data_IF_385666643791
#
_entry.id   IF_385666643791
#
_cell.length_a   1.000
_cell.length_b   1.000
_cell.length_c   1.000
_cell.angle_alpha   90.00
_cell.angle_beta   90.00
_cell.angle_gamma   90.00
#
_symmetry.space_group_name_H-M   'P 1'
#
loop_
_entity.id
_entity.type
_entity.pdbx_description
1 polymer ?
#
# COMPACT_ATOMS: atom_id res chain seq x y z
N UNK A 1 1.97 35.85 -13.53
CA UNK A 1 1.57 34.92 -13.52
C UNK A 1 2.28 33.51 -13.84
N UNK A 2 3.60 33.18 -13.77
CA UNK A 2 3.96 32.12 -13.88
C UNK A 2 3.05 30.48 -14.10
N UNK A 3 2.38 30.46 -14.69
CA UNK A 3 1.44 28.71 -14.69
C UNK A 3 2.01 27.96 -14.97
N UNK A 4 2.13 26.73 -13.77
CA UNK A 4 2.45 25.08 -14.50
C UNK A 4 1.73 24.47 -15.28
N UNK A 5 1.69 23.85 -16.38
CA UNK A 5 0.62 23.26 -17.40
C UNK A 5 0.28 22.12 -15.90
N UNK A 6 1.36 21.39 -15.75
CA UNK A 6 1.00 20.03 -14.55
C UNK A 6 0.19 20.24 -13.37
N UNK A 7 -0.21 21.35 -13.10
CA UNK A 7 -1.24 21.61 -11.85
C UNK A 7 -2.44 22.34 -12.37
N UNK A 8 -2.19 22.63 -13.90
CA UNK A 8 -4.04 22.58 -14.01
C UNK A 8 -5.04 22.22 -14.61
N UNK A 9 -6.15 21.99 -13.44
CA UNK A 9 -7.42 21.31 -13.96
C UNK A 9 -8.29 21.72 -14.23
N UNK A 10 -8.84 21.64 -15.74
CA UNK A 10 -9.78 22.11 -16.31
C UNK A 10 -11.36 21.43 -16.26
N UNK A 11 -12.50 22.09 -15.82
CA UNK A 11 -13.81 21.97 -16.15
C UNK A 11 -14.74 22.95 -17.10
N UNK A 12 -15.69 22.53 -17.01
CA UNK A 12 -16.83 22.96 -18.16
C UNK A 12 -17.58 24.14 -16.79
N UNK A 13 -17.39 23.85 -16.02
CA UNK A 13 -18.39 24.49 -14.89
C UNK A 13 -17.44 25.04 -13.86
N UNK A 14 -17.79 26.53 -13.21
CA UNK A 14 -16.57 27.30 -11.88
C UNK A 14 -16.58 26.07 -10.83
N UNK A 15 -17.36 24.90 -10.45
CA UNK A 15 -17.10 24.00 -10.03
C UNK A 15 -17.54 22.68 -9.90
N UNK A 16 -17.33 22.92 -11.36
CA UNK A 16 -17.46 20.77 -12.05
C UNK A 16 -16.39 20.14 -11.87
N UNK A 17 -17.09 19.10 -12.33
CA UNK A 17 -15.73 17.77 -12.01
C UNK A 17 -14.39 18.16 -12.67
N UNK A 18 -13.75 17.90 -12.65
CA UNK A 18 -12.32 17.94 -13.28
C UNK A 18 -12.25 17.23 -14.40
N UNK A 19 -12.06 17.61 -15.98
CA UNK A 19 -11.75 17.14 -17.08
C UNK A 19 -10.63 16.13 -16.98
N UNK A 20 -11.01 14.31 -17.21
CA UNK A 20 -9.83 13.63 -17.50
C UNK A 20 -8.51 14.05 -18.65
N UNK A 21 -7.51 13.88 -18.65
CA UNK A 21 -6.37 14.11 -19.75
C UNK A 21 -6.70 13.81 -21.12
N UNK A 22 -7.76 12.67 -20.89
CA UNK A 22 -7.87 11.92 -22.29
C UNK A 22 -9.28 11.94 -23.10
N UNK A 23 -10.01 12.80 -22.53
CA UNK A 23 -11.00 13.82 -22.66
C UNK A 23 -11.32 13.76 -24.53
N UNK A 24 -12.16 13.48 -25.19
CA UNK A 24 -11.80 13.97 -26.63
C UNK A 24 -12.44 15.44 -27.14
N UNK A 25 -12.01 16.45 -27.30
CA UNK A 25 -12.46 17.93 -27.04
C UNK A 25 -14.40 17.53 -27.94
N UNK A 26 -14.19 16.61 -29.27
CA UNK A 26 -15.22 16.69 -30.01
C UNK A 26 -16.47 16.22 -29.09
N UNK A 27 -15.89 15.28 -27.95
CA UNK A 27 -17.33 15.03 -27.05
C UNK A 27 -17.81 16.09 -26.07
N UNK A 28 -16.64 17.31 -25.84
CA UNK A 28 -16.98 18.47 -24.98
C UNK A 28 -17.86 19.09 -26.08
N UNK A 29 -17.52 19.25 -27.22
CA UNK A 29 -18.19 20.37 -28.19
C UNK A 29 -19.72 20.39 -28.55
N UNK A 30 -20.29 20.49 -27.72
CA UNK A 30 -22.43 20.69 -28.36
C UNK A 30 -22.12 21.80 -29.16
N UNK A 31 -21.80 23.12 -28.98
CA UNK A 31 -21.43 24.57 -29.57
C UNK A 31 -20.28 24.61 -30.02
N UNK A 32 -20.30 25.62 -31.35
CA UNK A 32 -18.83 25.75 -31.46
C UNK A 32 -18.09 26.81 -30.90
N UNK A 33 -18.62 27.12 -29.20
CA UNK A 33 -17.44 27.52 -28.32
C UNK A 33 -17.64 26.72 -27.02
N UNK A 34 -16.51 26.27 -26.68
CA UNK A 34 -16.49 25.89 -25.37
C UNK A 34 -15.94 26.87 -24.42
N UNK A 35 -16.31 26.85 -22.97
CA UNK A 35 -15.16 27.88 -22.56
C UNK A 35 -15.55 26.96 -21.21
N UNK A 36 -13.69 26.80 -21.43
CA UNK A 36 -12.99 26.46 -19.68
C UNK A 36 -12.49 27.10 -18.85
N UNK A 37 -12.85 26.93 -17.52
CA UNK A 37 -12.52 27.02 -16.59
C UNK A 37 -11.47 26.18 -15.96
N UNK A 38 -10.58 27.07 -15.43
CA UNK A 38 -8.57 26.17 -14.50
C UNK A 38 -8.99 26.60 -13.55
N UNK A 39 -8.43 26.30 -12.65
CA UNK A 39 -8.09 25.62 -11.30
C UNK A 39 -6.51 25.60 -11.36
N UNK A 40 -5.52 26.12 -10.12
CA UNK A 40 -4.70 25.59 -9.94
C UNK A 40 -4.69 24.53 -8.95
N UNK A 41 -4.24 23.09 -9.23
CA UNK A 41 -4.41 21.91 -8.20
C UNK A 41 -3.39 22.17 -7.12
N UNK A 42 -2.62 23.16 -7.17
CA UNK A 42 -1.45 23.06 -6.55
C UNK A 42 -0.24 22.08 -6.83
N UNK A 43 0.61 21.79 -5.88
CA UNK A 43 1.90 20.65 -6.12
C UNK A 43 1.45 19.05 -6.25
N UNK A 44 1.06 18.68 -7.72
CA UNK A 44 0.65 17.30 -7.94
C UNK A 44 2.29 16.46 -7.81
N UNK A 45 1.96 15.24 -7.71
CA UNK A 45 2.99 14.07 -7.85
C UNK A 45 2.15 13.06 -8.68
N UNK A 46 3.29 12.49 -9.12
CA UNK A 46 2.81 11.18 -9.46
C UNK A 46 2.45 10.29 -8.87
N UNK A 47 1.36 8.91 -9.28
CA UNK A 47 1.16 8.11 -8.54
C UNK A 47 2.32 7.15 -8.41
N UNK A 48 2.99 6.84 -9.12
CA UNK A 48 4.31 6.15 -9.16
C UNK A 48 4.91 6.33 -7.93
N UNK A 49 5.07 7.69 -8.00
CA UNK A 49 5.92 8.44 -6.72
C UNK A 49 5.12 8.58 -5.61
N UNK A 50 4.26 8.96 -5.36
CA UNK A 50 2.91 8.54 -4.10
C UNK A 50 3.51 6.91 -3.51
N UNK A 51 3.24 6.05 -4.21
CA UNK A 51 3.12 4.89 -3.77
C UNK A 51 4.42 4.43 -3.35
N UNK A 52 5.26 4.44 -4.16
CA UNK A 52 6.97 4.12 -3.25
C UNK A 52 7.26 4.68 -2.71
N UNK A 53 7.06 5.74 -2.67
CA UNK A 53 7.12 6.83 -1.19
C UNK A 53 6.49 6.28 0.16
N UNK A 54 5.15 6.15 0.06
CA UNK A 54 4.08 5.90 0.79
C UNK A 54 4.83 4.62 1.48
N UNK A 55 5.43 3.37 0.44
CA UNK A 55 5.62 1.72 0.90
C UNK A 55 6.76 1.86 1.31
N UNK A 56 8.23 2.51 0.71
CA UNK A 56 9.52 2.64 1.07
C UNK A 56 9.61 3.09 2.77
N UNK A 57 9.40 3.98 3.01
CA UNK A 57 8.70 4.43 4.85
C UNK A 57 8.76 3.26 5.64
N UNK A 58 7.15 2.43 5.62
CA UNK A 58 7.37 1.56 6.12
C UNK A 58 8.75 0.81 6.74
N UNK A 59 9.04 0.01 5.63
CA UNK A 59 10.28 -0.82 5.10
C UNK A 59 11.15 -0.54 5.65
N UNK A 60 11.82 0.55 5.57
CA UNK A 60 12.92 1.50 6.28
C UNK A 60 12.38 1.46 7.75
N UNK A 61 11.58 2.72 7.84
CA UNK A 61 11.19 2.52 9.56
C UNK A 61 10.96 0.86 10.45
N UNK A 62 10.75 0.31 9.83
CA UNK A 62 11.01 -1.48 10.66
C UNK A 62 11.79 -1.84 10.78
N UNK A 63 13.23 -1.67 9.86
CA UNK A 63 14.54 -1.97 10.23
C UNK A 63 14.95 -1.18 11.16
N UNK A 64 14.72 0.39 11.12
CA UNK A 64 15.49 1.20 12.40
C UNK A 64 14.87 0.74 13.85
N UNK A 65 13.65 0.14 14.05
CA UNK A 65 13.39 -0.31 15.25
C UNK A 65 13.93 -1.54 15.37
N UNK A 66 14.39 -2.09 14.83
CA UNK A 66 14.59 -4.10 14.34
C UNK A 66 15.82 -3.61 15.05
N UNK A 67 16.38 -2.76 14.55
CA UNK A 67 18.24 -2.24 15.15
C UNK A 67 18.37 -1.70 16.08
N UNK A 68 17.22 -1.89 17.15
CA UNK A 68 17.41 -1.50 18.60
C UNK A 68 18.35 -0.43 19.03
N UNK A 69 18.23 1.16 18.42
CA UNK A 69 19.56 1.80 18.38
C UNK A 69 18.96 2.32 19.98
N UNK A 70 20.00 2.40 20.43
CA UNK A 70 20.42 2.96 22.17
C UNK A 70 20.00 4.05 22.66
N UNK A 71 19.26 5.12 20.94
CA UNK A 71 18.32 6.38 20.97
C UNK A 71 16.58 6.00 21.06
N UNK A 72 16.68 4.73 20.82
CA UNK A 72 14.95 4.34 20.76
C UNK A 72 14.51 3.48 22.03
N UNK A 73 15.61 2.60 22.57
CA UNK A 73 15.13 2.07 23.43
C UNK A 73 16.37 2.28 24.65
N UNK A 74 15.46 1.92 26.07
CA UNK A 74 16.80 2.40 27.26
C UNK A 74 18.15 1.16 26.85
N UNK A 75 18.93 1.81 27.74
CA UNK A 75 20.85 1.59 27.14
C UNK A 75 20.74 0.42 28.31
N UNK A 76 20.29 -0.25 29.14
CA UNK A 76 20.65 -0.95 29.75
C UNK A 76 19.90 -2.07 29.39
N UNK A 77 18.54 -2.24 28.69
CA UNK A 77 17.89 -3.37 27.74
C UNK A 77 18.52 -3.16 26.69
N UNK A 78 19.06 -2.47 26.11
CA UNK A 78 19.16 -2.70 24.82
C UNK A 78 20.70 -3.31 24.53
N UNK A 79 21.62 -3.44 25.44
CA UNK A 79 22.62 -4.53 25.89
C UNK A 79 22.21 -6.00 25.48
N UNK A 80 20.99 -6.68 26.38
CA UNK A 80 20.72 -7.24 25.71
C UNK A 80 20.38 -7.91 24.44
N UNK A 81 21.30 -8.43 23.86
CA UNK A 81 21.38 -8.93 22.40
C UNK A 81 20.10 -10.30 21.52
N UNK A 82 19.75 -10.33 22.97
CA UNK A 82 18.92 -11.76 22.41
C UNK A 82 17.69 -11.37 21.96
N UNK A 83 17.07 -11.43 20.86
CA UNK A 83 15.63 -11.26 20.28
C UNK A 83 14.82 -12.41 20.56
N UNK A 84 13.62 -12.94 19.94
CA UNK A 84 13.01 -13.73 20.43
C UNK A 84 12.91 -14.45 18.95
N UNK A 85 13.18 -15.25 18.48
CA UNK A 85 12.66 -15.79 16.82
C UNK A 85 11.68 -15.16 16.22
N UNK A 86 10.32 -15.13 16.95
CA UNK A 86 9.40 -14.47 16.32
C UNK A 86 9.00 -13.19 15.89
N UNK A 87 10.16 -12.09 16.57
CA UNK A 87 10.62 -10.69 15.99
C UNK A 87 11.38 -10.80 15.16
N UNK A 88 12.40 -11.85 14.71
CA UNK A 88 13.60 -11.87 13.16
C UNK A 88 11.99 -12.72 12.10
N UNK A 89 11.36 -13.01 12.73
CA UNK A 89 10.26 -13.82 11.91
C UNK A 89 8.87 -12.50 10.90
N UNK A 90 9.26 -11.85 12.44
CA UNK A 90 7.95 -10.62 12.11
C UNK A 90 8.64 -8.95 11.23
N UNK A 91 9.96 -8.54 11.25
CA UNK A 91 10.47 -8.84 10.72
C UNK A 91 10.76 -8.55 9.40
N UNK A 92 11.02 -10.20 8.79
CA UNK A 92 11.00 -10.69 7.35
C UNK A 92 9.51 -10.99 7.09
N UNK A 93 8.44 -10.76 7.54
CA UNK A 93 7.24 -10.94 7.00
C UNK A 93 6.60 -9.70 6.52
N UNK A 94 7.25 -8.62 7.50
CA UNK A 94 6.83 -7.04 7.44
C UNK A 94 8.35 -6.53 6.29
N UNK A 95 9.00 -6.91 6.25
CA UNK A 95 9.98 -6.59 4.90
C UNK A 95 9.45 -7.35 3.65
N UNK A 96 8.99 -8.59 3.63
CA UNK A 96 8.47 -9.08 2.46
C UNK A 96 6.75 -8.63 1.90
N UNK A 97 6.47 -8.02 2.62
CA UNK A 97 4.81 -7.30 2.64
C UNK A 97 5.03 -5.65 1.51
N UNK A 98 6.07 -5.49 2.57
CA UNK A 98 6.28 -4.00 1.60
C UNK A 98 7.33 -3.93 0.45
N UNK A 99 8.44 -5.01 0.41
CA UNK A 99 9.17 -5.22 -0.72
C UNK A 99 7.72 -5.51 -1.73
N UNK A 100 7.00 -6.52 -1.57
CA UNK A 100 5.94 -6.72 -2.46
C UNK A 100 5.44 -5.98 -3.08
N UNK A 101 4.94 -4.97 -2.18
CA UNK A 101 4.54 -3.65 -2.33
C UNK A 101 5.21 -2.40 -3.86
N UNK A 102 6.32 -2.76 -3.33
CA UNK A 102 7.54 -1.67 -3.77
C UNK A 102 7.80 -2.25 -5.29
N UNK A 103 7.27 -4.23 -5.67
CA UNK A 103 8.14 -4.85 -6.48
C UNK A 103 6.31 -4.45 -7.62
N UNK A 104 5.36 -4.69 -7.03
CA UNK A 104 3.85 -4.32 -7.57
C UNK A 104 3.91 -3.00 -8.37
N UNK A 105 3.99 -1.75 -7.42
CA UNK A 105 4.33 -0.74 -7.98
C UNK A 105 4.86 -0.69 -8.72
N UNK A 106 6.51 -0.87 -8.76
CA UNK A 106 6.75 -0.55 -10.00
C UNK A 106 6.63 -1.41 -11.60
N UNK A 107 6.38 -2.64 -11.44
CA UNK A 107 6.36 -3.92 -12.31
C UNK A 107 4.61 -4.37 -12.49
N UNK A 108 3.82 -4.19 -11.67
CA UNK A 108 2.73 -4.89 -12.06
C UNK A 108 1.34 -3.76 -12.29
N UNK A 109 1.57 -2.73 -11.04
CA UNK A 109 0.80 -1.58 -11.41
C UNK A 109 0.78 -0.56 -12.65
N UNK A 110 -0.50 -0.18 -13.25
CA UNK A 110 -0.34 0.21 -14.31
C UNK A 110 -1.38 1.79 -13.98
N UNK A 111 -0.41 2.68 -13.21
CA UNK A 111 -1.30 3.88 -12.65
C UNK A 111 -2.16 4.81 -13.98
N UNK A 112 -3.40 4.77 -14.09
CA UNK A 112 -3.92 5.85 -15.24
C UNK A 112 -3.13 7.29 -15.42
N UNK A 113 -2.51 7.75 -16.22
CA UNK A 113 -1.99 8.90 -16.57
C UNK A 113 -2.44 9.85 -15.60
N UNK A 114 -3.02 10.11 -14.29
CA UNK A 114 -3.32 11.25 -13.22
C UNK A 114 -2.21 11.72 -12.17
N UNK A 115 -2.00 12.68 -11.84
CA UNK A 115 -1.89 13.05 -10.50
C UNK A 115 -2.62 13.47 -9.60
N UNK A 116 -1.93 13.30 -8.18
CA UNK A 116 -2.70 13.26 -6.77
C UNK A 116 -1.70 14.93 -6.21
N UNK A 117 -2.77 15.35 -5.70
CA UNK A 117 -2.09 16.53 -4.66
C UNK A 117 -1.02 15.88 -3.48
N UNK A 118 0.21 17.00 -3.53
CA UNK A 118 1.62 15.94 -2.45
C UNK A 118 0.75 16.03 -0.87
N UNK A 119 0.00 17.26 -0.65
CA UNK A 119 -0.72 16.81 0.21
C UNK A 119 -1.56 15.47 1.24
N UNK A 120 -2.06 14.71 -0.13
CA UNK A 120 -2.71 13.22 -0.29
C UNK A 120 -1.41 12.16 0.20
N UNK A 121 -0.16 12.43 -0.29
CA UNK A 121 0.87 11.77 -0.15
C UNK A 121 1.71 12.00 1.39
N UNK A 122 1.57 13.07 1.81
CA UNK A 122 1.84 13.62 2.87
C UNK A 122 1.22 12.85 4.05
N UNK A 123 -0.04 13.11 3.92
CA UNK A 123 -0.98 12.20 4.41
C UNK A 123 -0.85 10.82 4.59
N UNK A 124 -1.09 9.80 3.72
CA UNK A 124 -0.82 8.66 3.40
C UNK A 124 0.38 8.33 3.90
N UNK A 125 1.51 9.03 3.58
CA UNK A 125 3.13 8.78 4.97
C UNK A 125 3.03 9.04 6.04
N UNK A 126 2.38 10.16 6.30
CA UNK A 126 2.10 10.32 8.18
C UNK A 126 1.01 8.60 8.65
N UNK A 127 -0.04 8.64 8.12
CA UNK A 127 -0.32 7.10 7.99
C UNK A 127 0.34 6.22 8.24
N UNK A 128 0.64 5.62 7.03
CA UNK A 128 1.55 4.37 7.39
C UNK A 128 2.73 4.24 7.71
N UNK A 129 3.72 5.80 7.81
CA UNK A 129 4.85 5.69 8.85
C UNK A 129 4.25 5.10 10.23
N UNK A 130 3.89 6.02 10.52
CA UNK A 130 3.23 5.89 12.10
C UNK A 130 2.97 4.97 12.43
N UNK A 131 1.68 4.41 11.49
CA UNK A 131 1.87 3.07 12.45
C UNK A 131 2.66 1.71 12.30
N UNK A 132 3.47 2.03 11.06
CA UNK A 132 4.20 1.38 11.11
C UNK A 132 5.84 1.10 12.27
N UNK A 133 5.74 2.61 12.54
CA UNK A 133 6.59 3.12 14.07
C UNK A 133 5.96 2.62 15.11
N UNK A 134 4.47 2.74 15.22
CA UNK A 134 4.11 2.11 15.91
C UNK A 134 4.19 0.56 16.46
N UNK A 135 4.17 -0.47 16.01
CA UNK A 135 3.72 -1.47 15.41
C UNK A 135 5.43 -2.24 15.63
N UNK A 136 6.11 -1.71 15.03
CA UNK A 136 7.30 -1.87 15.07
C UNK A 136 7.98 -1.38 16.40
N UNK A 137 8.03 -0.77 17.33
CA UNK A 137 8.52 -0.44 18.73
C UNK A 137 8.10 -1.27 19.93
N UNK A 138 6.56 -2.12 19.91
CA UNK A 138 6.44 -2.97 20.70
C UNK A 138 7.17 -4.42 20.14
N UNK A 139 7.11 -4.67 18.78
CA UNK A 139 7.45 -6.20 18.92
C UNK A 139 8.66 -5.90 18.81
N UNK A 140 9.37 -4.73 18.62
CA UNK A 140 11.24 -5.01 18.85
C UNK A 140 11.83 -4.35 20.31
N UNK A 141 10.71 -3.78 20.99
CA UNK A 141 10.54 -4.05 21.91
C UNK A 141 11.47 -5.10 22.95
N UNK A 142 12.70 -4.54 23.63
CA UNK A 142 13.54 -5.26 24.83
C UNK A 142 12.60 -6.45 25.48
N UNK A 143 11.52 -5.45 26.15
CA UNK A 143 11.01 -6.38 26.94
C UNK A 143 9.46 -7.10 26.11
N UNK A 144 9.84 -7.67 24.67
CA UNK A 144 8.92 -8.06 24.33
C UNK A 144 8.53 -9.45 24.53
N UNK A 145 7.70 -9.86 25.45
CA UNK A 145 6.94 -11.40 25.63
C UNK A 145 6.60 -12.00 24.19
N UNK A 146 6.92 -13.81 24.22
CA UNK A 146 6.28 -14.34 22.80
C UNK A 146 5.11 -14.32 23.05
N UNK A 147 4.43 -15.28 21.80
CA UNK A 147 2.86 -15.12 21.90
C UNK A 147 2.38 -16.55 23.01
N UNK A 148 1.53 -16.31 23.74
CA UNK A 148 0.79 -17.41 24.78
C UNK A 148 1.05 -18.65 23.92
N UNK A 149 0.35 -18.99 23.14
CA UNK A 149 0.58 -20.36 22.63
C UNK A 149 1.57 -20.81 21.67
N UNK A 150 2.53 -20.14 21.75
CA UNK A 150 4.07 -20.72 21.44
C UNK A 150 3.90 -20.59 20.01
N UNK A 151 4.94 -21.75 19.58
CA UNK A 151 5.52 -22.47 18.37
C UNK A 151 4.00 -22.61 17.37
N UNK A 152 3.48 -22.99 17.84
CA UNK A 152 2.46 -23.51 16.94
C UNK A 152 1.40 -22.22 16.62
N UNK A 153 1.08 -21.25 16.97
CA UNK A 153 0.26 -20.03 16.54
C UNK A 153 1.02 -19.65 16.17
N UNK A 154 2.69 -18.79 16.02
CA UNK A 154 3.54 -18.30 15.19
C UNK A 154 3.59 -18.91 13.94
N UNK A 155 3.77 -20.62 13.84
CA UNK A 155 4.42 -21.53 12.33
C UNK A 155 2.46 -21.10 11.62
N UNK A 156 1.59 -21.09 11.82
CA UNK A 156 0.03 -21.06 11.28
C UNK A 156 -0.60 -19.93 11.00
N UNK A 157 0.25 -19.07 11.85
CA UNK A 157 -0.20 -17.74 11.70
C UNK A 157 0.81 -16.92 10.22
N UNK A 158 1.99 -17.52 10.49
CA UNK A 158 3.17 -17.09 9.35
C UNK A 158 2.46 -17.80 8.08
N UNK A 159 2.15 -19.04 7.99
CA UNK A 159 1.71 -19.96 6.84
C UNK A 159 1.00 -18.89 6.46
N UNK A 160 -0.24 -18.58 7.07
CA UNK A 160 -1.08 -17.95 6.83
C UNK A 160 -1.34 -16.42 5.78
N UNK A 161 -0.04 -15.81 7.03
CA UNK A 161 0.16 -14.21 6.46
C UNK A 161 0.78 -14.38 5.01
N UNK A 162 1.55 -15.69 4.42
CA UNK A 162 2.29 -16.06 3.41
C UNK A 162 1.51 -16.58 2.07
N UNK A 163 0.34 -17.34 2.37
CA UNK A 163 -0.57 -17.88 1.93
C UNK A 163 -1.46 -16.17 1.39
N UNK A 164 -1.64 -15.29 2.10
CA UNK A 164 -2.78 -14.19 1.90
C UNK A 164 -1.32 -13.28 1.02
N UNK A 165 -0.16 -13.17 1.10
CA UNK A 165 0.93 -12.31 0.30
C UNK A 165 0.84 -12.74 -1.06
N UNK A 166 0.91 -14.08 -1.09
CA UNK A 166 1.16 -14.48 -2.59
C UNK A 166 -0.84 -14.45 -3.14
N UNK A 167 -1.62 -14.58 -2.52
CA UNK A 167 -3.02 -13.91 -2.84
C UNK A 167 -2.99 -12.96 -3.34
N UNK A 168 -2.98 -11.83 -2.48
CA UNK A 168 -3.00 -10.44 -2.93
C UNK A 168 -2.31 -10.47 -4.21
N UNK A 169 -0.72 -10.81 -4.24
CA UNK A 169 0.19 -10.91 -5.48
C UNK A 169 -0.79 -11.33 -6.87
N UNK A 170 -1.13 -12.22 -6.70
CA UNK A 170 -2.04 -13.37 -8.30
C UNK A 170 -2.76 -12.58 -8.32
N UNK A 171 -3.72 -11.79 -7.42
CA UNK A 171 -5.11 -11.10 -7.42
C UNK A 171 -4.27 -9.23 -7.99
N UNK A 172 -3.68 -8.66 -8.04
CA UNK A 172 -3.25 -7.71 -8.50
C UNK A 172 -2.63 -8.17 -9.97
N UNK A 173 -1.95 -9.07 -10.03
CA UNK A 173 -1.53 -9.53 -11.75
C UNK A 173 -2.81 -9.81 -12.24
N UNK A 174 -3.75 -10.39 -11.69
CA UNK A 174 -5.18 -10.51 -12.94
C UNK A 174 -5.79 -9.17 -12.98
N UNK A 175 -5.77 -8.53 -12.17
CA UNK A 175 -6.08 -6.90 -12.34
C UNK A 175 -5.47 -6.02 -13.37
N UNK A 176 -3.93 -5.88 -12.75
CA UNK A 176 -3.01 -6.04 -14.29
C UNK A 176 -3.26 -6.10 -15.16
N UNK A 177 -3.28 -7.44 -15.56
CA UNK A 177 -3.44 -7.81 -17.19
C UNK A 177 -4.79 -7.59 -17.71
N UNK A 178 -5.73 -7.23 -16.79
CA UNK A 178 -7.08 -7.03 -17.51
C UNK A 178 -6.89 -5.44 -17.86
N UNK A 179 -6.25 -4.60 -17.01
CA UNK A 179 -5.97 -3.14 -17.45
C UNK A 179 -5.08 -3.16 -18.99
N UNK A 180 -4.28 -4.12 -19.55
CA UNK A 180 -3.58 -4.17 -20.60
C UNK A 180 -4.38 -4.71 -21.62
N UNK A 181 -5.17 -5.79 -21.43
CA UNK A 181 -6.40 -5.95 -22.23
C UNK A 181 -7.41 -5.05 -23.06
N UNK A 182 -7.58 -3.67 -21.94
CA UNK A 182 -8.51 -3.02 -22.98
C UNK A 182 -9.37 -3.01 -22.53
N UNK A 183 -9.93 -4.46 -22.20
CA UNK A 183 -11.78 -4.01 -22.00
C UNK A 183 -11.63 -3.83 -20.25
N UNK A 184 -12.43 -2.39 -20.33
CA UNK A 184 -12.52 -1.57 -18.94
C UNK A 184 -13.85 -2.52 -18.41
N UNK A 185 -14.94 -3.12 -19.25
CA UNK A 185 -15.93 -3.40 -18.25
C UNK A 185 -16.58 -4.57 -17.57
N UNK A 186 -15.54 -5.78 -17.58
CA UNK A 186 -15.13 -6.95 -17.27
C UNK A 186 -14.62 -7.16 -16.11
N UNK A 187 -15.34 -7.78 -14.90
CA UNK A 187 -14.58 -7.83 -13.43
C UNK A 187 -13.71 -9.02 -13.81
N UNK A 188 -12.70 -9.50 -12.97
CA UNK A 188 -11.95 -10.51 -13.07
C UNK A 188 -12.44 -11.85 -12.80
N UNK A 189 -12.45 -12.87 -13.74
CA UNK A 189 -12.97 -13.89 -13.19
C UNK A 189 -12.39 -14.93 -12.24
N UNK A 190 -12.32 -15.89 -11.02
CA UNK A 190 -11.79 -17.09 -11.08
C UNK A 190 -10.99 -17.68 -12.42
N UNK A 191 -10.04 -17.43 -12.16
CA UNK A 191 -8.60 -18.50 -13.37
C UNK A 191 -8.11 -20.03 -12.51
N UNK A 192 -7.74 -20.88 -13.11
CA UNK A 192 -7.42 -21.96 -12.74
C UNK A 192 -6.04 -22.04 -11.91
N UNK A 193 -6.19 -20.48 -11.16
CA UNK A 193 -4.94 -20.87 -9.78
C UNK A 193 -5.88 -20.40 -8.97
N UNK A 194 -5.92 -21.30 -7.80
CA UNK A 194 -6.52 -21.16 -6.85
C UNK A 194 -6.83 -19.69 -5.91
N UNK A 195 -5.92 -18.72 -6.00
CA UNK A 195 -5.95 -17.69 -5.41
C UNK A 195 -6.99 -16.97 -6.06
N UNK A 196 -7.44 -17.13 -7.06
CA UNK A 196 -8.35 -16.08 -7.84
C UNK A 196 -9.22 -16.89 -7.44
N UNK A 197 -9.65 -17.78 -6.92
CA UNK A 197 -11.21 -18.19 -6.44
C UNK A 197 -11.77 -17.30 -5.86
N UNK A 198 -11.39 -16.51 -4.70
CA UNK A 198 -11.87 -15.75 -4.39
C UNK A 198 -13.03 -14.65 -4.52
N UNK A 199 -12.94 -14.02 -6.09
CA UNK A 199 -13.61 -13.51 -6.98
C UNK A 199 -14.83 -13.35 -6.96
N UNK A 200 -15.26 -15.42 -6.54
CA UNK A 200 -16.50 -16.06 -6.83
C UNK A 200 -17.59 -15.39 -5.21
N UNK A 201 -16.54 -14.85 -3.99
CA UNK A 201 -17.62 -14.64 -3.11
C UNK A 201 -17.48 -13.09 -2.35
N UNK A 202 -15.75 -12.58 -3.01
CA UNK A 202 -15.83 -11.22 -2.66
C UNK A 202 -15.33 -10.10 -3.92
N UNK A 203 -15.87 -8.64 -4.06
CA UNK A 203 -15.37 -7.83 -5.21
C UNK A 203 -13.96 -7.52 -5.71
N UNK A 204 -13.35 -7.36 -3.95
CA UNK A 204 -11.96 -6.92 -4.19
C UNK A 204 -11.33 -7.75 -3.15
N UNK A 205 -10.86 -9.19 -4.13
CA UNK A 205 -9.74 -10.18 -3.03
C UNK A 205 -8.45 -9.43 -2.89
N UNK A 206 -8.25 -8.59 -3.44
CA UNK A 206 -7.09 -7.91 -2.93
C UNK A 206 -7.16 -7.38 -1.49
N UNK A 207 -7.76 -7.12 -1.31
CA UNK A 207 -8.18 -6.31 0.11
C UNK A 207 -8.44 -7.53 0.82
N UNK A 208 -9.06 -8.48 0.82
CA UNK A 208 -9.59 -9.63 1.79
C UNK A 208 -8.24 -10.03 2.42
N UNK A 209 -7.26 -10.47 1.32
CA UNK A 209 -6.19 -11.36 1.46
C UNK A 209 -5.32 -10.08 2.27
N UNK A 210 -4.85 -8.87 1.48
CA UNK A 210 -4.61 -7.82 2.63
C UNK A 210 -5.07 -7.57 4.12
N UNK A 211 -6.68 -7.38 4.40
CA UNK A 211 -6.94 -7.90 5.53
C UNK A 211 -6.34 -9.06 6.41
N UNK A 212 -6.53 -10.09 5.47
CA UNK A 212 -6.09 -11.66 6.33
C UNK A 212 -4.04 -11.26 6.56
N UNK A 213 -3.48 -10.86 5.98
CA UNK A 213 -2.02 -10.40 6.08
C UNK A 213 -1.86 -10.33 7.31
N UNK A 214 -2.45 -8.71 7.67
CA UNK A 214 -2.74 -7.93 8.58
C UNK A 214 -3.27 -8.66 9.44
N UNK A 215 -4.16 -9.86 9.63
CA UNK A 215 -4.16 -10.35 10.70
C UNK A 215 -3.95 -11.66 11.30
N UNK A 216 -2.85 -12.16 10.27
CA UNK A 216 -2.34 -13.40 10.37
C UNK A 216 -0.64 -12.66 11.38
N UNK A 217 -0.44 -11.45 11.13
CA UNK A 217 0.60 -11.05 11.43
C UNK A 217 0.76 -10.70 13.01
N UNK A 218 -0.70 -9.97 13.43
CA UNK A 218 -0.66 -9.45 14.82
C UNK A 218 -0.92 -11.16 15.36
N UNK A 219 -1.71 -11.82 14.70
CA UNK A 219 -2.38 -13.58 15.47
C UNK A 219 -0.66 -13.97 15.91
N UNK A 220 0.26 -13.81 14.75
CA UNK A 220 1.35 -14.28 14.59
C UNK A 220 2.19 -13.71 16.07
N UNK A 221 2.81 -12.12 16.19
CA UNK A 221 2.99 -11.81 16.88
C UNK A 221 2.48 -11.12 18.40
N UNK A 222 0.85 -10.89 18.23
CA UNK A 222 0.30 -11.06 19.72
C UNK A 222 0.98 -9.78 20.31
N UNK A 223 0.77 -8.82 19.88
CA UNK A 223 0.44 -7.37 20.26
C UNK A 223 -0.71 -6.58 20.09
N UNK A 224 -1.10 -6.29 21.31
CA UNK A 224 -2.29 -5.21 21.11
C UNK A 224 -2.24 -4.20 20.42
N UNK A 225 -1.06 -3.37 19.93
CA UNK A 225 -0.68 -2.55 18.81
C UNK A 225 -1.19 -3.21 17.53
#
# INVERSE_FOLDING_TARGET
PHWYPSRVGLQLEPNGTFLKDSINIQSLAVSSIITLYFTDLGQQVSWTTFFLTEYTGPLLIYLLFYIRLSTIYDQVESRKNFRHPVVHLACFCHCLHYIRHLLETLFVHKFSGGHTPLKNMIKGCVFYWGFTSWIAYYINHPRYTPPSFGHRQVFYAALAFLICEAGNHFINIALAHQSHSGNKTCFPHPSYNPFTWLFLLVSCPNYTYEAGSWISFTVMTQTLP
#
